data_IF_371677020653
#
_entry.id   IF_371677020653
#
_cell.length_a   1.000
_cell.length_b   1.000
_cell.length_c   1.000
_cell.angle_alpha   90.00
_cell.angle_beta   90.00
_cell.angle_gamma   90.00
#
_symmetry.space_group_name_H-M   'P 1'
#
loop_
_entity.id
_entity.type
_entity.pdbx_description
1 polymer ?
#
# COMPACT_ATOMS: atom_id res chain seq x y z
N UNK A 1 -7.40 -14.84 13.62
CA UNK A 1 -7.11 -13.45 13.31
C UNK A 1 -7.18 -12.61 12.40
N UNK A 2 -7.71 -11.40 12.78
CA UNK A 2 -7.84 -10.70 11.56
C UNK A 2 -7.09 -10.67 11.02
N UNK A 3 -7.60 -10.01 9.27
CA UNK A 3 -6.85 -9.34 8.31
C UNK A 3 -6.82 -8.30 7.73
N UNK A 4 -5.73 -7.43 7.51
CA UNK A 4 -5.69 -6.29 7.22
C UNK A 4 -4.80 -6.18 6.08
N UNK A 5 -5.44 -5.54 5.15
CA UNK A 5 -4.50 -5.22 3.54
C UNK A 5 -4.78 -3.94 3.34
N UNK A 6 -3.60 -2.79 3.76
CA UNK A 6 -3.56 -1.62 3.09
C UNK A 6 -3.29 -1.65 1.61
N UNK A 7 -3.69 -1.13 1.35
CA UNK A 7 -3.84 -0.55 -0.74
C UNK A 7 -3.83 0.88 -0.81
N UNK A 8 -2.42 1.07 -1.82
CA UNK A 8 -2.09 2.42 -2.24
C UNK A 8 -1.60 2.50 -3.61
N UNK A 9 -2.03 3.49 -4.00
CA UNK A 9 -1.29 3.32 -5.13
C UNK A 9 -0.46 4.54 -5.33
N UNK A 10 0.84 4.33 -6.00
CA UNK A 10 1.95 5.24 -6.35
C UNK A 10 2.49 5.26 -7.86
N UNK A 11 2.90 6.24 -7.53
CA UNK A 11 3.40 6.65 -9.34
C UNK A 11 4.57 7.79 -9.03
N UNK A 12 5.63 7.38 -9.54
CA UNK A 12 7.11 7.82 -9.66
C UNK A 12 7.47 8.59 -8.22
N UNK A 13 7.36 7.96 -7.17
CA UNK A 13 7.35 8.98 -5.80
C UNK A 13 7.42 7.70 -4.35
N UNK A 14 8.05 6.82 -4.95
CA UNK A 14 8.74 5.91 -4.01
C UNK A 14 9.30 5.70 -3.07
N UNK A 15 10.23 7.26 -2.99
CA UNK A 15 10.25 8.19 -1.56
C UNK A 15 8.99 8.52 -0.58
N UNK A 16 7.92 9.05 -0.70
CA UNK A 16 6.42 8.76 -0.07
C UNK A 16 6.40 7.93 -0.11
N UNK A 17 5.72 6.81 -0.55
CA UNK A 17 5.87 5.56 -0.58
C UNK A 17 6.35 4.95 0.81
N UNK A 18 7.83 4.87 0.57
CA UNK A 18 8.66 4.48 1.95
C UNK A 18 8.56 4.84 3.23
N UNK A 19 8.26 6.58 2.93
CA UNK A 19 7.79 7.05 4.10
C UNK A 19 6.43 6.45 4.96
N UNK A 20 5.35 6.55 4.18
CA UNK A 20 4.28 6.03 4.11
C UNK A 20 4.43 4.92 4.89
N UNK A 21 5.01 3.66 4.22
CA UNK A 21 5.30 2.39 5.23
C UNK A 21 5.64 2.13 6.36
N UNK A 22 6.65 3.39 6.22
CA UNK A 22 7.63 3.32 7.98
C UNK A 22 6.37 3.73 9.12
N UNK A 23 5.59 4.56 8.57
CA UNK A 23 4.89 5.21 9.34
C UNK A 23 3.57 4.17 9.81
N UNK A 24 3.02 3.58 9.14
CA UNK A 24 1.92 2.37 9.38
C UNK A 24 2.57 1.22 9.87
N UNK A 25 3.84 0.92 9.66
CA UNK A 25 4.30 0.02 10.45
C UNK A 25 4.67 0.20 11.79
N UNK A 26 4.89 1.94 12.20
CA UNK A 26 5.39 2.04 13.77
C UNK A 26 3.47 2.13 13.94
N UNK A 27 2.70 2.48 13.39
CA UNK A 27 1.19 2.20 14.56
C UNK A 27 0.87 1.12 14.40
N UNK A 28 0.94 0.27 13.63
CA UNK A 28 0.60 -1.15 13.88
C UNK A 28 1.04 -2.16 14.82
N UNK A 29 2.19 -1.56 15.51
CA UNK A 29 3.42 -2.42 16.18
C UNK A 29 2.41 -2.92 17.48
N UNK A 30 1.66 -2.60 17.91
CA UNK A 30 0.81 -2.64 19.27
C UNK A 30 -0.57 -3.96 19.48
N UNK A 31 -0.66 -3.54 17.57
CA UNK A 31 -2.31 -4.11 16.86
C UNK A 31 -2.11 -5.78 16.74
N UNK A 32 -3.24 -6.97 17.00
CA UNK A 32 -3.20 -8.41 17.03
C UNK A 32 -3.58 -8.21 15.45
N UNK A 33 -3.36 -9.23 14.55
CA UNK A 33 -3.58 -9.12 13.21
C UNK A 33 -2.76 -9.21 12.21
N UNK A 34 -3.05 -9.92 11.38
CA UNK A 34 -2.05 -10.06 9.91
C UNK A 34 -2.10 -8.55 8.96
N UNK A 35 -1.53 -7.84 8.87
CA UNK A 35 -1.01 -6.77 7.79
C UNK A 35 0.10 -7.12 6.46
N UNK A 36 -1.03 -6.81 5.92
CA UNK A 36 -0.13 -6.91 4.53
C UNK A 36 -0.24 -5.42 3.83
N UNK A 37 0.77 -5.08 3.19
CA UNK A 37 0.65 -3.92 2.14
C UNK A 37 0.15 -4.20 0.77
N UNK A 38 -0.54 -3.85 -0.02
CA UNK A 38 -0.77 -3.98 -1.94
C UNK A 38 -0.29 -2.82 -2.76
N UNK A 39 0.45 -2.18 -3.15
CA UNK A 39 0.71 -1.36 -3.94
C UNK A 39 0.69 -1.47 -5.25
N UNK A 40 0.13 -1.04 -5.65
CA UNK A 40 -0.50 -0.34 -7.09
C UNK A 40 0.43 0.47 -7.91
N UNK A 41 1.63 0.29 -8.62
CA UNK A 41 2.22 0.87 -8.93
C UNK A 41 1.67 1.01 -10.74
N UNK A 42 1.35 2.28 -10.83
CA UNK A 42 0.76 3.35 -11.75
C UNK A 42 1.68 3.35 -13.09
N UNK A 43 2.29 2.30 -13.68
CA UNK A 43 3.16 2.60 -14.45
C UNK A 43 4.67 3.67 -14.69
N UNK A 44 5.00 3.64 -13.24
CA UNK A 44 6.23 4.00 -12.80
C UNK A 44 7.31 4.20 -13.69
N UNK A 45 8.01 4.95 -14.43
CA UNK A 45 8.85 5.20 -14.64
C UNK A 45 10.32 5.50 -14.13
N UNK A 46 10.12 5.40 -13.00
CA UNK A 46 11.40 5.49 -12.17
C UNK A 46 11.13 4.01 -11.16
N UNK A 47 11.91 3.13 -11.54
CA UNK A 47 12.32 2.02 -10.58
C UNK A 47 11.91 2.28 -9.13
N UNK A 48 11.52 0.95 -8.65
CA UNK A 48 11.30 0.89 -7.20
C UNK A 48 12.33 1.38 -6.08
N UNK A 49 12.02 2.33 -5.22
CA UNK A 49 13.29 2.14 -4.81
C UNK A 49 12.87 1.92 -3.08
N UNK A 50 12.15 1.03 -2.40
CA UNK A 50 11.66 0.90 -1.54
C UNK A 50 12.98 0.86 0.11
N UNK A 51 12.30 1.75 0.43
CA UNK A 51 13.81 1.44 1.64
C UNK A 51 12.51 1.47 3.10
N UNK A 52 13.32 -0.23 3.09
CA UNK A 52 12.13 -1.26 4.25
C UNK A 52 13.21 -1.72 5.26
N UNK A 53 14.26 -0.96 5.49
CA UNK A 53 15.18 -1.40 6.22
C UNK A 53 14.58 -1.34 7.80
N UNK A 54 14.08 -0.33 8.24
CA UNK A 54 13.07 -0.43 9.76
C UNK A 54 11.87 -0.80 9.50
N UNK A 55 11.14 -1.31 8.84
CA UNK A 55 10.03 -2.21 8.98
C UNK A 55 10.32 -3.37 9.85
N UNK A 56 8.88 -3.41 10.49
CA UNK A 56 9.26 -4.95 11.68
C UNK A 56 8.11 -5.37 11.39
N UNK A 57 7.16 -5.08 11.02
CA UNK A 57 6.06 -5.76 11.67
C UNK A 57 5.08 -5.80 10.11
N UNK A 58 5.03 -4.71 8.79
CA UNK A 58 4.74 -5.12 8.04
C UNK A 58 5.83 -5.88 6.99
N UNK A 59 5.62 -7.48 7.06
CA UNK A 59 6.53 -8.55 6.25
C UNK A 59 5.50 -8.54 4.50
N UNK A 60 4.37 -8.06 4.39
CA UNK A 60 3.86 -8.92 3.58
C UNK A 60 3.46 -7.88 2.79
N UNK A 61 4.87 -7.49 1.20
CA UNK A 61 4.29 -6.30 0.81
C UNK A 61 4.24 -6.81 -0.69
N UNK A 62 3.41 -6.51 -1.15
CA UNK A 62 3.20 -6.78 -2.58
C UNK A 62 2.62 -5.72 -3.64
N UNK A 63 3.68 -5.88 -4.98
CA UNK A 63 3.87 -4.75 -5.75
C UNK A 63 2.78 -5.26 -7.16
N UNK A 64 2.00 -4.67 -7.56
CA UNK A 64 1.25 -5.00 -9.04
C UNK A 64 1.42 -3.62 -10.02
N UNK A 65 2.57 -4.32 -11.09
CA UNK A 65 2.78 -2.86 -11.73
C UNK A 65 1.68 -2.60 -12.96
N UNK A 66 1.23 -1.78 -13.19
CA UNK A 66 0.11 -1.72 -14.47
C UNK A 66 0.80 -1.50 -15.81
N UNK A 67 0.67 -1.79 -16.53
CA UNK A 67 1.42 -1.21 -17.62
C UNK A 67 1.08 0.55 -18.53
N UNK A 68 0.27 0.75 -17.99
CA UNK A 68 -0.35 2.12 -18.44
C UNK A 68 -0.37 3.01 -17.49
N UNK A 69 -0.38 4.21 -17.50
CA UNK A 69 -0.88 5.31 -16.33
C UNK A 69 -2.12 5.36 -16.28
N UNK A 70 -3.10 5.43 -15.34
CA UNK A 70 -4.09 4.98 -15.56
C UNK A 70 -4.91 6.09 -14.30
N UNK A 71 -3.62 6.89 -13.31
CA UNK A 71 -4.39 7.40 -12.73
C UNK A 71 -4.59 6.66 -11.17
N UNK A 72 -4.98 7.67 -10.11
CA UNK A 72 -5.00 6.93 -8.38
C UNK A 72 -6.03 6.68 -8.62
N UNK A 73 -7.27 7.08 -8.47
CA UNK A 73 -8.37 5.56 -8.94
C UNK A 73 -8.45 4.97 -9.73
N UNK A 74 -8.33 4.53 -10.68
CA UNK A 74 -8.14 3.62 -11.54
C UNK A 74 -7.39 2.33 -11.14
N UNK A 75 -6.04 2.65 -10.26
CA UNK A 75 -5.15 2.31 -9.34
C UNK A 75 -5.81 1.55 -8.91
N UNK A 76 -6.60 2.46 -7.68
CA UNK A 76 -7.22 1.54 -6.72
C UNK A 76 -8.46 0.59 -6.64
N UNK A 77 -8.74 1.07 -8.20
CA UNK A 77 -10.01 0.29 -8.35
C UNK A 77 -9.68 -1.73 -9.03
N UNK A 78 -8.67 -1.32 -9.56
CA UNK A 78 -7.64 -2.51 -10.19
C UNK A 78 -7.56 -3.40 -8.89
N UNK A 79 -6.89 -2.40 -7.81
CA UNK A 79 -6.16 -3.13 -7.07
C UNK A 79 -7.62 -3.92 -5.95
N UNK A 80 -8.67 -3.52 -5.70
CA UNK A 80 -9.70 -3.67 -5.36
C UNK A 80 -10.30 -5.42 -6.00
N UNK A 81 -10.25 -5.08 -7.53
CA UNK A 81 -10.46 -5.86 -8.18
C UNK A 81 -9.86 -7.35 -8.05
N UNK A 82 -8.44 -6.52 -8.23
CA UNK A 82 -7.35 -8.06 -7.57
C UNK A 82 -7.94 -8.87 -6.34
N UNK A 83 -7.81 -8.07 -5.44
CA UNK A 83 -8.56 -8.64 -3.98
C UNK A 83 -9.68 -9.22 -4.02
N UNK A 84 -10.71 -8.75 -4.71
CA UNK A 84 -11.73 -9.60 -4.94
C UNK A 84 -12.02 -10.91 -5.71
N UNK A 85 -11.22 -10.86 -7.08
CA UNK A 85 -10.78 -12.43 -7.72
C UNK A 85 -10.01 -13.42 -6.78
N UNK A 86 -9.29 -12.81 -5.99
CA UNK A 86 -8.15 -13.83 -5.08
C UNK A 86 -9.09 -13.89 -3.84
N UNK A 87 -10.28 -13.58 -3.83
CA UNK A 87 -11.34 -13.36 -2.78
C UNK A 87 -11.04 -13.75 -1.60
N UNK A 88 -10.44 -12.31 -1.24
CA UNK A 88 -9.18 -12.23 0.39
C UNK A 88 -9.97 -11.81 0.93
N UNK A 89 -10.49 -12.27 2.39
CA UNK A 89 -11.54 -12.39 3.38
C UNK A 89 -10.40 -11.04 4.63
N UNK A 90 -10.69 -9.99 4.50
CA UNK A 90 -9.92 -8.91 4.89
C UNK A 90 -10.55 -7.73 5.12
N UNK A 91 -10.22 -6.57 6.29
CA UNK A 91 -10.54 -5.50 6.14
C UNK A 91 -9.15 -5.05 5.34
N UNK A 92 -9.87 -3.49 4.68
CA UNK A 92 -9.10 -2.73 3.19
C UNK A 92 -9.00 -1.45 3.54
N UNK A 93 -7.96 -1.03 3.75
CA UNK A 93 -7.35 0.56 4.34
C UNK A 93 -7.08 1.09 2.82
N UNK A 94 -7.75 1.81 2.04
CA UNK A 94 -6.94 2.74 1.19
C UNK A 94 -6.60 3.65 1.40
N UNK A 95 -5.44 4.08 1.40
CA UNK A 95 -4.65 5.28 1.80
C UNK A 95 -3.79 5.40 0.27
N UNK A 96 -3.52 6.68 -0.11
CA UNK A 96 -3.25 7.62 -1.49
C UNK A 96 -1.73 8.03 -0.93
N UNK A 97 -0.70 7.18 -1.05
CA UNK A 97 0.65 7.90 -1.17
C UNK A 97 1.41 9.18 -1.91
N UNK A 98 0.44 9.45 -2.30
CA UNK A 98 1.16 11.26 -3.14
C UNK A 98 1.33 12.22 -2.47
N UNK A 99 1.47 12.11 -0.88
CA UNK A 99 2.06 13.04 0.13
C UNK A 99 0.61 14.41 0.82
N UNK A 100 -0.18 13.70 -0.03
CA UNK A 100 -1.11 14.67 0.50
C UNK A 100 -2.19 13.95 1.68
N UNK A 101 -2.14 12.81 1.83
CA UNK A 101 -3.02 12.03 3.17
C UNK A 101 -1.58 11.50 3.95
N UNK A 102 -2.06 12.29 5.29
CA UNK A 102 -1.64 12.09 6.43
C UNK A 102 -1.69 10.77 7.18
N UNK A 103 -0.61 9.64 7.16
CA UNK A 103 -1.19 8.22 7.84
C UNK A 103 -1.95 8.55 9.38
N UNK A 104 -1.45 9.95 10.05
CA UNK A 104 -2.12 9.87 11.16
C UNK A 104 -3.28 10.47 10.92
N UNK A 105 -3.96 10.54 10.07
CA UNK A 105 -5.74 11.18 10.00
C UNK A 105 -6.15 9.53 9.35
N UNK A 106 -5.79 8.49 9.50
CA UNK A 106 -6.63 7.13 9.31
C UNK A 106 -7.61 6.95 9.89
N UNK A 107 -8.84 6.88 10.01
CA UNK A 107 -9.94 6.47 10.76
C UNK A 107 -10.27 4.99 10.86
#
# INVERSE_FOLDING_TARGET
MSNFIILTPTFNDWRSLSKLLLEIDKNIQGLKGNFKVLIINDASTIEPKLNLRNIKRLRKIHIITLKKNSGSQKSICVGLKYLKNKKAKAIITIIDSDGEDDPRHIK
#
